data_IF_113866213193
#
_entry.id   IF_113866213193
#
_cell.length_a   1.000
_cell.length_b   1.000
_cell.length_c   1.000
_cell.angle_alpha   90.00
_cell.angle_beta   90.00
_cell.angle_gamma   90.00
#
_symmetry.space_group_name_H-M   'P 1'
#
loop_
_entity.id
_entity.type
_entity.pdbx_description
1 polymer ?
#
# COMPACT_ATOMS: atom_id res chain seq x y z
N UNK A 1 33.96 10.10 13.72
CA UNK A 1 32.00 9.65 13.48
C UNK A 1 31.22 9.49 12.08
N UNK A 2 30.67 8.18 12.57
CA UNK A 2 30.00 7.37 11.06
C UNK A 2 29.13 7.94 10.74
N UNK A 3 28.15 7.54 9.80
CA UNK A 3 26.70 7.28 9.71
C UNK A 3 26.70 5.74 10.22
N UNK A 4 25.45 5.71 10.75
CA UNK A 4 24.55 4.28 10.50
C UNK A 4 23.80 4.00 9.63
N UNK A 5 24.13 2.65 8.88
CA UNK A 5 22.52 2.33 7.93
C UNK A 5 21.93 0.99 8.82
N UNK A 6 20.98 0.96 8.44
CA UNK A 6 20.06 -0.80 9.21
C UNK A 6 19.39 -0.86 7.69
N UNK A 7 19.28 -2.46 7.79
CA UNK A 7 18.09 -3.07 6.68
C UNK A 7 17.53 -4.30 7.91
N UNK A 8 16.50 -4.40 6.75
CA UNK A 8 15.84 -6.14 7.90
C UNK A 8 14.26 -6.32 6.45
N UNK A 9 14.74 -7.89 6.49
CA UNK A 9 13.42 -8.20 5.64
C UNK A 9 12.42 -9.63 6.36
N UNK A 10 11.64 -9.25 6.15
CA UNK A 10 11.07 -10.99 6.18
C UNK A 10 9.87 -11.15 5.30
N UNK A 11 9.29 -12.36 5.03
CA UNK A 11 7.94 -12.71 4.58
C UNK A 11 7.78 -14.08 4.87
N UNK A 12 6.42 -13.57 6.39
CA UNK A 12 5.84 -14.38 7.22
C UNK A 12 4.51 -15.22 5.97
N UNK A 13 4.86 -16.30 6.11
CA UNK A 13 3.13 -17.04 5.45
C UNK A 13 1.98 -17.52 6.63
N UNK A 14 1.38 -16.79 6.37
CA UNK A 14 -0.03 -17.29 6.61
C UNK A 14 -0.99 -18.37 5.68
N UNK A 15 -1.19 -19.89 6.39
CA UNK A 15 -2.50 -20.75 5.77
C UNK A 15 -3.52 -20.35 6.35
N UNK A 16 -4.55 -19.62 6.02
CA UNK A 16 -5.93 -19.29 5.70
C UNK A 16 -6.73 -20.70 5.52
N UNK A 17 -7.72 -21.37 6.28
CA UNK A 17 -8.12 -22.87 6.22
C UNK A 17 -9.34 -22.64 6.49
N UNK A 18 -10.24 -22.76 5.19
CA UNK A 18 -11.62 -22.39 5.63
C UNK A 18 -12.50 -23.45 6.23
N UNK A 19 -11.75 -24.45 6.99
CA UNK A 19 -12.28 -25.27 8.47
C UNK A 19 -13.79 -26.04 7.30
N UNK A 20 -13.70 -26.16 6.24
CA UNK A 20 -14.42 -26.91 5.39
C UNK A 20 -14.34 -27.74 4.39
N UNK A 21 -14.32 -29.41 4.39
CA UNK A 21 -13.64 -30.34 3.59
C UNK A 21 -13.84 -29.61 1.98
N UNK A 22 -12.43 -29.91 1.65
CA UNK A 22 -12.01 -29.48 0.15
C UNK A 22 -12.54 -28.19 -0.15
N UNK A 23 -12.15 -27.37 0.76
CA UNK A 23 -11.56 -25.52 0.07
C UNK A 23 -10.31 -25.25 0.34
N UNK A 24 -9.82 -25.09 -1.11
CA UNK A 24 -8.43 -24.73 -1.10
C UNK A 24 -7.97 -23.48 0.01
N UNK A 25 -6.96 -24.18 0.24
CA UNK A 25 -5.87 -23.43 1.20
C UNK A 25 -5.17 -22.35 0.59
N UNK A 26 -5.67 -21.30 1.43
CA UNK A 26 -4.88 -20.22 0.54
C UNK A 26 -3.72 -19.54 1.34
N UNK A 27 -2.72 -19.39 1.02
CA UNK A 27 -1.11 -19.12 1.18
C UNK A 27 -1.37 -17.64 1.18
N UNK A 28 -1.59 -17.22 2.80
CA UNK A 28 -1.53 -15.62 2.65
C UNK A 28 0.35 -15.22 2.34
N UNK A 29 0.91 -14.18 2.01
CA UNK A 29 2.32 -13.88 2.34
C UNK A 29 2.27 -12.51 2.38
N UNK A 30 3.00 -12.33 3.35
CA UNK A 30 3.41 -10.89 4.11
C UNK A 30 4.72 -10.34 4.13
N UNK A 31 5.12 -9.74 2.77
CA UNK A 31 6.40 -9.38 2.67
C UNK A 31 6.40 -7.88 3.51
N UNK A 32 7.92 -7.87 4.48
CA UNK A 32 7.53 -6.87 5.10
C UNK A 32 9.72 -7.12 4.77
N UNK A 33 9.67 -5.47 5.04
CA UNK A 33 11.28 -5.31 5.19
C UNK A 33 11.37 -3.34 5.12
N UNK A 34 12.17 -3.39 5.62
CA UNK A 34 12.34 -1.95 5.98
C UNK A 34 14.25 -1.53 6.29
N UNK A 35 14.71 -0.52 5.91
CA UNK A 35 15.94 0.26 5.46
C UNK A 35 16.02 1.91 6.55
N UNK A 36 16.96 2.31 6.77
CA UNK A 36 17.48 3.33 7.16
C UNK A 36 18.87 3.81 7.38
N UNK A 37 18.94 5.10 7.88
CA UNK A 37 20.19 6.16 7.92
C UNK A 37 20.03 6.98 8.97
N UNK A 38 21.20 7.19 9.57
CA UNK A 38 21.28 7.64 10.62
C UNK A 38 22.76 8.75 10.29
N UNK A 39 22.83 9.83 10.68
CA UNK A 39 23.89 10.62 10.76
C UNK A 39 23.95 10.95 12.30
N UNK A 40 25.45 11.22 12.60
CA UNK A 40 25.69 11.13 14.17
C UNK A 40 25.54 12.88 14.21
N UNK A 41 25.22 13.14 15.97
CA UNK A 41 24.39 14.13 16.71
C UNK A 41 22.82 14.64 15.84
N UNK A 42 21.97 13.69 15.08
CA UNK A 42 20.72 14.05 15.30
C UNK A 42 21.02 14.96 14.17
N UNK A 43 22.17 14.90 13.16
CA UNK A 43 22.26 16.05 12.25
C UNK A 43 20.71 15.38 10.82
N UNK A 44 20.79 14.16 11.20
CA UNK A 44 19.59 13.96 10.26
C UNK A 44 19.39 11.82 10.27
N UNK A 45 17.94 11.76 10.00
CA UNK A 45 17.49 10.18 10.11
C UNK A 45 16.65 10.54 8.63
N UNK A 46 17.22 8.96 8.23
CA UNK A 46 15.99 8.67 7.03
C UNK A 46 15.50 7.15 7.22
N UNK A 47 14.48 6.97 6.80
CA UNK A 47 14.02 5.12 7.12
C UNK A 47 12.80 5.17 6.37
N UNK A 48 12.98 3.27 5.64
CA UNK A 48 11.52 3.41 5.59
C UNK A 48 11.01 1.94 5.74
N UNK A 49 9.87 1.80 6.12
CA UNK A 49 9.28 0.47 6.14
C UNK A 49 8.00 0.26 5.43
N UNK A 50 7.98 -1.55 4.65
CA UNK A 50 7.18 -1.75 3.99
C UNK A 50 6.43 -2.95 4.67
N UNK A 51 5.07 -3.05 4.31
CA UNK A 51 4.86 -4.74 4.45
C UNK A 51 3.25 -4.66 3.33
N UNK A 52 3.16 -6.02 2.79
CA UNK A 52 2.34 -5.40 1.79
C UNK A 52 1.99 -7.39 1.87
N UNK A 53 0.26 -7.28 2.07
CA UNK A 53 0.11 -8.31 2.18
C UNK A 53 -0.59 -8.47 0.61
N UNK A 54 0.35 -10.79 0.21
CA UNK A 54 -0.07 -11.02 -1.00
C UNK A 54 -1.07 -12.12 -1.23
N UNK A 55 -2.12 -12.09 -1.65
CA UNK A 55 -2.88 -13.40 -2.19
C UNK A 55 -2.74 -14.13 -3.32
N UNK A 56 -1.68 -15.19 -3.45
CA UNK A 56 -2.20 -15.80 -4.73
C UNK A 56 -3.20 -16.15 -5.18
N UNK A 57 -3.81 -15.72 -6.32
CA UNK A 57 -4.96 -16.05 -6.99
C UNK A 57 -4.76 -17.28 -8.08
N UNK A 58 -6.24 -17.82 -8.69
CA UNK A 58 -5.59 -18.21 -10.19
C UNK A 58 -4.98 -18.05 -11.37
N UNK A 59 -5.17 -16.20 -11.32
CA UNK A 59 -5.12 -15.64 -11.98
C UNK A 59 -4.00 -15.06 -12.16
N UNK A 60 -3.34 -14.85 -11.01
CA UNK A 60 -1.97 -13.57 -10.75
C UNK A 60 -2.08 -13.35 -9.28
N UNK A 61 -1.41 -12.52 -9.27
CA UNK A 61 -0.86 -12.20 -7.84
C UNK A 61 -1.98 -10.83 -7.18
N UNK A 62 -2.42 -10.82 -6.26
CA UNK A 62 -3.86 -9.75 -5.93
C UNK A 62 -2.95 -9.23 -4.21
N UNK A 63 -2.67 -8.11 -4.14
CA UNK A 63 -2.52 -7.23 -3.02
C UNK A 63 -3.35 -6.45 -2.80
N UNK A 64 -4.40 -7.23 -1.98
CA UNK A 64 -5.89 -6.50 -0.92
C UNK A 64 -4.95 -5.34 -0.32
N UNK A 65 -3.92 -4.84 0.40
CA UNK A 65 -3.52 -4.27 1.33
C UNK A 65 -2.07 -3.86 0.92
N UNK A 66 -1.33 -2.77 0.88
CA UNK A 66 0.41 -2.63 0.85
C UNK A 66 0.26 -1.16 1.61
N UNK A 67 1.31 -1.52 2.61
CA UNK A 67 1.87 0.22 3.18
C UNK A 67 3.23 0.44 2.79
N UNK A 68 3.54 1.32 2.79
CA UNK A 68 4.86 2.27 3.03
C UNK A 68 4.77 3.11 4.20
N UNK A 69 5.73 3.06 4.93
CA UNK A 69 6.02 4.54 5.94
C UNK A 69 7.11 5.20 5.10
N UNK A 70 7.49 6.04 4.99
CA UNK A 70 8.70 6.99 4.85
C UNK A 70 8.87 7.80 5.80
N UNK A 71 10.11 8.14 6.12
CA UNK A 71 10.01 9.42 7.15
C UNK A 71 11.59 9.72 6.96
N UNK A 72 11.96 11.28 7.54
CA UNK A 72 12.98 12.11 7.37
C UNK A 72 12.90 12.52 7.97
N UNK A 73 13.91 13.08 9.29
CA UNK A 73 13.97 14.11 10.45
C UNK A 73 15.20 14.37 10.82
N UNK A 74 15.36 16.30 11.15
CA UNK A 74 16.36 16.43 11.30
C UNK A 74 16.83 17.04 12.83
N UNK A 75 16.75 16.09 13.98
CA UNK A 75 16.36 16.15 15.48
C UNK A 75 16.72 17.29 16.31
N UNK A 76 17.67 17.59 15.14
CA UNK A 76 18.23 18.81 16.05
C UNK A 76 17.79 20.40 16.00
N UNK A 77 17.23 20.06 14.58
CA UNK A 77 16.01 21.02 14.34
C UNK A 77 15.00 20.79 14.70
N UNK A 78 14.19 19.88 15.32
CA UNK A 78 12.97 19.67 15.50
C UNK A 78 11.60 19.82 14.06
N UNK A 79 12.91 19.05 13.07
CA UNK A 79 12.06 18.98 11.95
C UNK A 79 11.81 17.51 11.41
N UNK A 80 10.95 17.34 10.37
CA UNK A 80 10.54 15.78 10.31
C UNK A 80 9.42 16.16 9.30
N UNK A 81 9.31 14.75 8.64
CA UNK A 81 8.38 14.65 8.01
C UNK A 81 8.20 13.03 7.55
N UNK A 82 7.29 12.74 8.36
CA UNK A 82 6.70 11.02 7.62
C UNK A 82 5.29 10.94 6.27
N UNK A 83 5.68 10.35 5.68
CA UNK A 83 4.45 9.46 4.74
C UNK A 83 4.30 8.42 5.10
N UNK A 84 3.06 8.35 5.20
CA UNK A 84 2.26 6.74 4.69
C UNK A 84 1.61 6.63 3.60
N UNK A 85 1.87 5.73 2.95
CA UNK A 85 0.95 5.33 1.82
C UNK A 85 0.31 3.94 2.31
N UNK A 86 -0.97 3.70 1.97
CA UNK A 86 -1.72 2.60 2.10
C UNK A 86 -2.45 2.26 0.73
N UNK A 87 -1.56 1.58 -0.33
CA UNK A 87 -2.37 0.79 -1.31
C UNK A 87 -3.19 0.06 -1.05
N UNK A 88 -4.55 0.27 -1.92
CA UNK A 88 -5.20 -1.19 -1.98
C UNK A 88 -6.09 -1.94 -2.74
N UNK A 89 -5.96 -3.31 -3.32
CA UNK A 89 -6.91 -3.82 -4.73
C UNK A 89 -5.96 -3.55 -5.27
N UNK A 90 -4.12 -3.57 -5.76
CA UNK A 90 -3.81 -3.82 -6.47
C UNK A 90 -3.69 -5.11 -6.96
N UNK A 91 -3.53 -5.69 -8.10
CA UNK A 91 -3.96 -6.74 -9.28
C UNK A 91 -2.97 -7.07 -10.07
N UNK A 92 -2.26 -7.46 -10.28
CA UNK A 92 -1.80 -8.30 -11.49
C UNK A 92 -1.89 -9.70 -11.65
N UNK A 93 -2.37 -9.87 -13.18
CA UNK A 93 -2.68 -11.04 -13.68
C UNK A 93 -2.15 -10.93 -15.34
N UNK A 94 -3.14 -12.68 -15.60
CA UNK A 94 -3.36 -13.17 -17.01
C UNK A 94 -4.38 -11.94 -17.48
N UNK A 95 -5.09 -11.56 -16.72
CA UNK A 95 -6.58 -10.48 -17.52
C UNK A 95 -6.56 -9.33 -17.30
N UNK A 96 -4.96 -8.82 -16.87
CA UNK A 96 -4.92 -7.31 -17.01
C UNK A 96 -4.15 -7.15 -15.47
N UNK A 97 -4.23 -5.47 -15.26
CA UNK A 97 -3.65 -4.90 -14.02
C UNK A 97 -4.44 -3.68 -13.77
N UNK A 98 -4.79 -3.85 -12.44
CA UNK A 98 -4.69 -2.97 -11.97
C UNK A 98 -4.11 -2.54 -10.73
N UNK A 99 -3.68 -0.83 -10.71
CA UNK A 99 -2.63 -0.37 -9.70
C UNK A 99 -3.52 0.91 -9.16
N UNK A 100 -3.67 0.86 -7.95
CA UNK A 100 -4.06 2.13 -7.32
C UNK A 100 -2.94 2.52 -6.26
N UNK A 101 -2.99 3.69 -6.46
CA UNK A 101 -1.90 3.72 -5.61
C UNK A 101 -2.36 4.97 -3.96
N UNK A 102 -3.68 4.48 -3.81
CA UNK A 102 -3.99 4.56 -2.68
C UNK A 102 -3.98 5.48 -2.17
N UNK A 103 -3.81 5.84 -0.61
CA UNK A 103 -4.46 7.18 0.65
C UNK A 103 -2.80 7.57 0.95
N UNK A 104 -2.56 8.77 0.59
CA UNK A 104 -0.79 9.00 1.59
C UNK A 104 -1.33 9.92 2.44
N UNK A 105 -0.55 9.48 3.45
CA UNK A 105 -0.93 10.36 4.58
C UNK A 105 0.41 11.27 5.23
N UNK A 106 0.97 12.61 4.71
CA UNK A 106 1.65 13.12 5.11
C UNK A 106 1.77 14.20 5.90
N UNK A 107 2.61 13.48 7.15
CA UNK A 107 2.89 14.35 8.40
C UNK A 107 3.97 15.60 8.23
N UNK A 108 4.02 16.73 8.39
CA UNK A 108 4.77 17.62 8.19
C UNK A 108 5.07 18.15 10.41
N UNK A 109 6.50 18.23 10.62
CA UNK A 109 6.84 18.74 11.72
C UNK A 109 7.49 19.37 11.72
N UNK A 110 7.12 20.84 12.27
CA UNK A 110 8.09 22.57 12.38
C UNK A 110 8.54 22.63 13.99
N UNK A 111 9.70 23.02 13.97
CA UNK A 111 9.50 23.72 15.43
C UNK A 111 8.70 24.74 15.54
N UNK A 112 8.11 25.32 14.91
CA UNK A 112 6.91 26.49 15.11
C UNK A 112 5.66 25.88 15.14
N UNK A 113 5.15 24.73 14.40
CA UNK A 113 3.62 24.07 14.58
C UNK A 113 3.54 23.42 15.86
N UNK A 114 4.38 24.05 17.29
CA UNK A 114 3.72 23.56 18.37
C UNK A 114 3.32 21.64 18.42
N UNK A 115 2.55 21.73 19.08
CA UNK A 115 2.32 19.98 19.12
C UNK A 115 1.60 19.50 18.47
N UNK A 116 0.59 20.36 17.31
CA UNK A 116 -0.23 19.54 16.11
C UNK A 116 0.65 19.16 15.08
N UNK A 117 1.23 18.79 14.60
CA UNK A 117 1.75 18.24 12.88
C UNK A 117 0.75 18.62 11.90
N UNK A 118 0.83 19.11 10.96
CA UNK A 118 -0.29 19.22 10.18
C UNK A 118 0.06 17.91 8.83
N UNK A 119 -1.11 17.63 8.99
CA UNK A 119 -1.94 16.19 8.77
C UNK A 119 -2.20 16.84 6.55
N UNK A 120 -1.40 16.01 5.84
CA UNK A 120 -2.16 15.95 4.39
C UNK A 120 -2.27 15.08 4.06
N UNK A 121 -3.54 14.84 3.89
CA UNK A 121 -4.06 13.39 2.58
C UNK A 121 -4.40 13.55 1.45
N UNK A 122 -3.74 12.36 0.86
CA UNK A 122 -3.70 12.97 -0.98
C UNK A 122 -3.86 11.33 -1.52
N UNK A 123 -4.80 11.19 -2.52
CA UNK A 123 -4.75 10.20 -3.25
C UNK A 123 -3.44 10.52 -4.42
N UNK A 124 -3.10 9.64 -5.16
CA UNK A 124 -2.19 9.78 -6.59
C UNK A 124 -3.18 9.00 -7.86
N UNK A 125 -4.57 9.16 -6.97
CA UNK A 125 -5.24 8.20 -8.13
C UNK A 125 -5.01 6.95 -8.07
N UNK A 126 -5.29 5.85 -9.79
CA UNK A 126 -4.93 5.09 -9.67
C UNK A 126 -5.20 4.27 -11.49
N UNK A 127 -4.36 3.69 -12.15
CA UNK A 127 -5.32 2.99 -13.18
C UNK A 127 -5.74 1.43 -13.57
N UNK A 128 -6.16 0.83 -14.36
CA UNK A 128 -6.30 -0.26 -14.30
C UNK A 128 -6.37 -0.73 -16.03
N UNK A 129 -6.23 -1.89 -16.28
CA UNK A 129 -6.24 -1.99 -18.13
C UNK A 129 -5.94 -3.87 -18.05
N UNK A 130 -7.07 -4.51 -18.63
CA UNK A 130 -7.03 -5.18 -19.00
C UNK A 130 -8.55 -5.96 -20.14
N UNK A 131 -8.49 -7.36 -20.31
CA UNK A 131 -9.46 -7.50 -21.26
C UNK A 131 -11.03 -7.47 -20.98
N UNK A 132 -11.27 -6.94 -19.70
CA UNK A 132 -12.74 -7.31 -19.86
C UNK A 132 -12.95 -5.28 -19.54
N UNK A 133 -11.97 -4.27 -19.33
CA UNK A 133 -12.46 -3.23 -19.37
C UNK A 133 -10.94 -2.41 -19.31
N UNK A 134 -10.82 -0.80 -18.79
CA UNK A 134 -9.93 0.21 -18.61
C UNK A 134 -10.57 1.05 -18.17
N UNK A 135 -9.39 1.84 -17.12
CA UNK A 135 -10.20 2.97 -16.46
C UNK A 135 -8.90 3.75 -15.72
N UNK A 136 -9.46 4.87 -15.41
CA UNK A 136 -8.44 5.96 -13.98
C UNK A 136 -8.94 6.15 -13.28
N UNK A 137 -8.36 6.37 -12.01
CA UNK A 137 -9.02 7.36 -10.70
C UNK A 137 -7.99 8.42 -10.88
N UNK A 138 -8.48 9.75 -10.88
CA UNK A 138 -7.63 10.41 -10.59
C UNK A 138 -7.48 11.20 -9.12
N UNK A 139 -5.92 11.76 -9.13
CA UNK A 139 -5.55 12.45 -7.51
C UNK A 139 -6.77 13.16 -6.86
N UNK A 140 -6.48 13.12 -5.94
CA UNK A 140 -7.35 13.57 -4.69
C UNK A 140 -6.65 14.17 -3.64
N UNK A 141 -7.08 15.17 -3.10
CA UNK A 141 -6.64 15.91 -1.75
C UNK A 141 -7.88 15.91 -0.61
N UNK A 142 -7.52 15.75 0.43
CA UNK A 142 -8.38 15.65 1.52
C UNK A 142 -9.63 14.67 1.41
N UNK A 143 -9.41 13.69 0.52
CA UNK A 143 -10.78 12.73 -0.04
C UNK A 143 -11.25 13.57 -1.11
N UNK A 144 -10.90 14.29 -1.49
CA UNK A 144 -11.74 15.04 -2.32
C UNK A 144 -10.97 15.33 -3.98
N UNK A 145 -12.12 13.94 -4.87
CA UNK A 145 -11.29 14.39 -6.15
C UNK A 145 -11.32 15.40 -6.96
N UNK A 146 -10.02 15.52 -7.61
CA UNK A 146 -10.29 17.23 -8.75
C UNK A 146 -11.21 16.95 -9.92
N UNK A 147 -11.37 15.68 -10.52
CA UNK A 147 -12.56 15.52 -11.24
C UNK A 147 -12.98 13.95 -11.30
N UNK A 148 -14.25 13.96 -11.93
CA UNK A 148 -14.71 12.29 -11.50
C UNK A 148 -13.45 11.15 -12.28
N UNK A 149 -13.40 10.19 -11.90
CA UNK A 149 -13.08 9.19 -12.31
C UNK A 149 -13.43 8.50 -13.34
N UNK A 150 -12.67 7.50 -14.18
CA UNK A 150 -13.72 6.63 -15.48
C UNK A 150 -13.45 5.39 -15.56
N UNK A 151 -14.11 4.46 -16.16
CA UNK A 151 -14.04 3.21 -16.01
C UNK A 151 -15.18 2.46 -16.69
N UNK A 152 -14.32 2.67 -18.23
CA UNK A 152 -15.04 1.33 -18.80
C UNK A 152 -14.78 0.29 -19.17
N UNK A 153 -16.46 -0.56 -19.06
CA UNK A 153 -16.00 -1.99 -18.77
C UNK A 153 -15.50 -2.27 -17.08
N UNK A 154 -15.21 -3.96 -16.92
CA UNK A 154 -14.54 -3.93 -15.49
C UNK A 154 -13.65 -4.06 -15.22
N UNK A 155 -13.08 -3.44 -13.66
CA UNK A 155 -11.74 -3.45 -13.12
C UNK A 155 -10.99 -5.11 -13.43
N UNK A 156 -9.52 -5.09 -13.99
CA UNK A 156 -9.49 -6.76 -13.80
C UNK A 156 -9.35 -6.62 -12.04
N UNK A 157 -9.19 -8.00 -11.39
CA UNK A 157 -9.28 -8.39 -10.32
C UNK A 157 -9.50 -9.72 -9.94
N UNK A 158 -9.08 -10.39 -8.99
CA UNK A 158 -9.89 -11.61 -8.15
C UNK A 158 -10.74 -12.37 -8.76
N UNK A 159 -10.68 -13.35 -9.66
CA UNK A 159 -11.96 -14.13 -9.97
C UNK A 159 -12.93 -14.63 -9.17
N UNK A 160 -13.67 -14.23 -8.83
CA UNK A 160 -15.16 -13.93 -7.35
C UNK A 160 -15.55 -15.42 -8.31
N UNK A 161 -15.38 -16.76 -7.77
CA UNK A 161 -16.20 -17.83 -7.77
C UNK A 161 -17.40 -17.75 -7.11
N UNK A 162 -18.66 -17.17 -8.05
CA UNK A 162 -19.63 -17.37 -7.67
C UNK A 162 -20.03 -18.70 -7.60
N UNK A 163 -19.81 -18.50 -6.04
CA UNK A 163 -20.75 -19.66 -5.39
C UNK A 163 -21.84 -19.78 -5.36
N UNK A 164 -22.80 -20.64 -6.67
CA UNK A 164 -24.10 -20.72 -6.97
C UNK A 164 -24.62 -21.60 -5.80
N UNK A 165 -24.97 -21.15 -5.00
CA UNK A 165 -25.91 -21.51 -4.09
C UNK A 165 -26.86 -22.49 -4.67
N UNK A 166 -26.75 -23.74 -5.57
CA UNK A 166 -28.20 -24.51 -6.29
C UNK A 166 -28.92 -25.25 -4.82
N UNK A 167 -29.77 -24.15 -4.04
CA UNK A 167 -30.59 -24.71 -3.40
C UNK A 167 -31.25 -26.16 -4.36
N UNK A 168 -31.28 -27.09 -3.80
CA UNK A 168 -32.27 -28.07 -3.98
C UNK A 168 -33.13 -28.11 -2.75
#
# INVERSE_FOLDING_TARGET
MGMETGWWATAPTLIVDGGAVNVPQTVLSIPMWANGIKAPLGLGQAGQFNAHVLIPTQNGIYSPIGTTLSNFSIPVLGLGMTNLNVTTGNYLGTNGFNVNNGQNVMVLQTPFSGALPVPLVYSLGGFNFGTEGAGFTLPSLFGVGLMPSFQLGTAPGPTRRSVSSRRT
#
